data_IF_387768639299
#
_entry.id   IF_387768639299
#
_cell.length_a   1.000
_cell.length_b   1.000
_cell.length_c   1.000
_cell.angle_alpha   90.00
_cell.angle_beta   90.00
_cell.angle_gamma   90.00
#
_symmetry.space_group_name_H-M   'P 1'
#
loop_
_entity.id
_entity.type
_entity.pdbx_description
1 polymer ?
#
# COMPACT_ATOMS: atom_id res chain seq x y z
N UNK A 1 10.66 10.79 -3.10
CA UNK A 1 9.69 11.58 -2.87
C UNK A 1 9.96 11.12 -1.21
N UNK A 2 9.60 11.68 -0.24
CA UNK A 2 9.61 10.65 1.34
C UNK A 2 8.95 9.84 1.87
N UNK A 3 9.01 8.78 2.37
CA UNK A 3 7.86 7.90 2.71
C UNK A 3 6.75 8.68 3.21
N UNK A 4 6.32 9.96 4.47
CA UNK A 4 5.80 10.52 5.23
C UNK A 4 4.97 11.56 4.24
N UNK A 5 5.66 11.70 2.68
CA UNK A 5 4.46 12.45 1.86
C UNK A 5 4.10 11.34 0.92
N UNK A 6 4.88 10.31 0.71
CA UNK A 6 3.79 9.27 0.01
C UNK A 6 2.87 8.58 0.83
N UNK A 7 2.90 8.45 2.08
CA UNK A 7 1.89 7.86 3.29
C UNK A 7 1.09 9.03 3.14
N UNK A 8 0.94 10.05 3.11
CA UNK A 8 -0.21 11.43 3.40
C UNK A 8 -1.11 11.13 1.75
N UNK A 9 -0.39 11.33 0.56
CA UNK A 9 -0.94 10.76 -0.16
C UNK A 9 -1.86 9.40 -0.15
N UNK A 10 -1.78 8.60 0.19
CA UNK A 10 -2.10 7.38 0.49
C UNK A 10 -3.34 7.86 1.54
N UNK A 11 -3.19 8.29 2.34
CA UNK A 11 -3.98 8.59 3.72
C UNK A 11 -5.23 9.59 3.05
N UNK A 12 -4.92 10.42 2.23
CA UNK A 12 -5.90 11.21 1.50
C UNK A 12 -7.06 10.55 0.41
N UNK A 13 -6.23 9.52 -0.29
CA UNK A 13 -7.31 8.33 -1.10
C UNK A 13 -7.94 7.60 -0.09
N UNK A 14 -7.22 7.08 1.13
CA UNK A 14 -8.21 6.17 1.93
C UNK A 14 -9.44 6.76 2.68
N UNK A 15 -9.14 8.02 3.14
CA UNK A 15 -9.95 8.52 3.83
C UNK A 15 -11.39 9.21 3.16
N UNK A 16 -10.93 9.07 1.72
CA UNK A 16 -12.00 9.69 0.68
C UNK A 16 -13.02 8.55 0.24
N UNK A 17 -12.39 7.16 0.35
CA UNK A 17 -13.21 6.08 -0.19
C UNK A 17 -13.88 5.34 0.96
N UNK A 18 -13.61 5.26 2.46
CA UNK A 18 -14.19 4.43 3.15
C UNK A 18 -13.66 3.57 3.39
N UNK A 19 -12.25 3.10 2.92
CA UNK A 19 -11.38 1.73 3.73
C UNK A 19 -11.31 1.71 4.73
N UNK A 20 -11.86 0.66 5.15
CA UNK A 20 -11.60 -0.06 6.58
C UNK A 20 -11.18 -1.20 7.80
N UNK A 21 -10.26 -1.80 6.12
CA UNK A 21 -9.02 -2.70 6.14
C UNK A 21 -7.59 -2.14 6.69
N UNK A 22 -6.70 -3.42 7.15
CA UNK A 22 -5.70 -2.91 7.75
C UNK A 22 -4.35 -3.78 6.65
N UNK A 23 -3.96 -3.04 5.74
CA UNK A 23 -2.90 -3.31 4.79
C UNK A 23 -1.63 -2.98 4.88
N UNK A 24 -0.45 -3.19 5.52
CA UNK A 24 1.12 -2.94 5.80
C UNK A 24 1.80 -3.04 3.81
N UNK A 25 2.11 -1.96 3.81
CA UNK A 25 3.25 -2.32 2.69
C UNK A 25 4.67 -2.21 2.71
N UNK A 26 5.08 -3.26 2.82
CA UNK A 26 6.88 -3.68 3.24
C UNK A 26 7.31 -3.41 2.62
N UNK A 27 8.09 -2.02 2.46
CA UNK A 27 8.85 -1.58 1.36
C UNK A 27 10.74 -2.12 1.99
N UNK A 28 10.42 -3.39 2.32
CA UNK A 28 12.00 -3.68 3.10
C UNK A 28 13.10 -2.60 4.03
N UNK A 29 14.23 -2.40 3.31
CA UNK A 29 15.01 -1.22 4.36
C UNK A 29 14.82 0.09 3.95
N UNK A 30 13.58 0.67 3.23
CA UNK A 30 12.93 2.06 3.33
C UNK A 30 11.85 2.37 3.81
N UNK A 31 11.49 1.12 5.03
CA UNK A 31 10.24 0.91 6.13
C UNK A 31 8.95 0.26 5.65
N UNK A 32 8.31 0.78 6.53
CA UNK A 32 6.93 0.20 5.85
C UNK A 32 5.30 1.51 6.12
N UNK A 33 4.65 1.14 5.57
CA UNK A 33 3.52 1.87 5.31
C UNK A 33 2.40 1.10 6.21
N UNK A 34 1.67 1.52 7.26
CA UNK A 34 0.72 0.76 7.91
C UNK A 34 -0.51 1.53 7.99
N UNK A 35 -1.22 0.87 6.88
CA UNK A 35 -2.59 1.24 6.54
C UNK A 35 -3.88 0.60 7.58
N UNK A 36 -4.69 1.43 8.78
CA UNK A 36 -5.33 0.72 9.60
C UNK A 36 -6.72 1.19 9.52
N UNK A 37 -7.66 1.21 8.46
CA UNK A 37 -8.56 1.75 8.48
C UNK A 37 -8.92 2.85 7.53
N UNK A 38 -8.55 4.01 8.16
CA UNK A 38 -8.44 5.36 7.39
C UNK A 38 -7.41 6.42 7.93
N UNK A 39 -7.11 5.52 9.12
CA UNK A 39 -5.55 6.11 9.58
C UNK A 39 -4.10 5.67 8.60
N UNK A 40 -3.15 6.42 8.53
CA UNK A 40 -2.09 5.80 7.86
C UNK A 40 -0.86 6.13 8.86
N UNK A 41 0.08 5.54 8.70
CA UNK A 41 1.14 5.59 9.58
C UNK A 41 2.57 4.88 8.61
N UNK A 42 3.61 5.34 9.30
CA UNK A 42 4.80 4.69 8.50
C UNK A 42 5.84 4.03 9.86
N UNK A 43 4.62 3.54 10.85
CA UNK A 43 5.38 2.15 11.93
C UNK A 43 4.60 1.28 11.61
N UNK A 44 5.01 0.41 11.94
CA UNK A 44 5.30 -1.18 12.09
C UNK A 44 4.04 -1.79 12.53
N UNK A 45 3.58 -2.61 12.58
CA UNK A 45 2.10 -3.37 13.48
C UNK A 45 1.55 -4.07 12.79
N UNK A 46 0.40 -4.64 13.53
CA UNK A 46 -0.48 -6.29 12.60
C UNK A 46 -1.51 -5.47 11.81
N UNK A 47 -1.52 -6.34 10.74
CA UNK A 47 -2.27 -6.21 9.93
C UNK A 47 -3.30 -7.37 8.89
N UNK A 48 -4.33 -7.36 8.46
CA UNK A 48 -5.09 -8.12 7.91
C UNK A 48 -4.21 -8.76 6.39
N UNK A 49 -3.20 -7.22 5.99
CA UNK A 49 -3.00 -8.15 4.79
C UNK A 49 -1.57 -7.07 4.43
N UNK A 50 -0.37 -7.60 3.90
CA UNK A 50 1.14 -7.57 3.80
C UNK A 50 1.79 -7.89 2.56
N UNK A 51 1.85 -6.12 1.82
CA UNK A 51 2.40 -6.50 0.46
C UNK A 51 3.69 -5.50 0.58
N UNK A 52 4.37 -7.00 -0.35
CA UNK A 52 5.71 -6.49 -0.07
C UNK A 52 6.06 -6.06 -1.37
N UNK A 53 6.31 -5.01 -1.55
CA UNK A 53 7.05 -4.13 -2.85
C UNK A 53 8.12 -2.93 -2.67
N UNK A 54 9.05 -3.03 -3.65
CA UNK A 54 9.70 -1.95 -3.25
C UNK A 54 9.47 -0.63 -3.28
N UNK A 55 9.83 0.21 -2.82
CA UNK A 55 9.95 1.90 -2.75
C UNK A 55 9.80 2.55 -3.96
N UNK A 56 10.75 2.26 -5.18
CA UNK A 56 10.27 2.96 -6.25
C UNK A 56 8.95 2.29 -7.36
N UNK A 57 8.70 0.63 -7.16
CA UNK A 57 7.54 0.30 -7.45
C UNK A 57 6.90 1.18 -6.84
N UNK A 58 6.38 1.03 -5.53
CA UNK A 58 5.39 1.37 -4.76
C UNK A 58 5.24 2.82 -5.51
N UNK A 59 5.81 4.10 -5.29
CA UNK A 59 6.12 5.16 -5.64
C UNK A 59 5.02 5.30 -7.43
N UNK A 60 5.94 4.64 -8.11
CA UNK A 60 4.82 4.43 -9.37
C UNK A 60 3.61 3.75 -9.75
N UNK A 61 2.83 2.81 -8.34
CA UNK A 61 1.56 2.58 -8.18
C UNK A 61 1.11 4.13 -7.68
N UNK A 62 1.55 4.76 -6.92
CA UNK A 62 0.61 5.96 -6.41
C UNK A 62 1.03 7.23 -7.23
N UNK A 63 1.83 6.98 -8.34
CA UNK A 63 1.77 7.54 -9.21
C UNK A 63 1.04 7.49 -10.43
N UNK A 64 0.56 6.34 -10.68
CA UNK A 64 -0.76 6.07 -11.55
C UNK A 64 0.44 5.60 -12.50
N UNK A 65 1.74 5.18 -12.51
CA UNK A 65 2.61 5.03 -13.87
C UNK A 65 2.86 3.42 -13.80
N UNK A 66 2.24 2.46 -12.59
CA UNK A 66 2.52 1.29 -12.58
C UNK A 66 0.64 0.81 -11.95
N UNK A 67 0.05 -0.29 -13.13
CA UNK A 67 -1.13 -0.76 -12.55
C UNK A 67 -0.76 -1.79 -11.69
N UNK A 68 -1.76 -2.14 -10.48
CA UNK A 68 -1.45 -2.64 -9.14
C UNK A 68 -1.26 -4.44 -9.96
N UNK A 69 -2.55 -4.64 -10.84
CA UNK A 69 -2.60 -5.71 -11.41
C UNK A 69 -1.46 -6.43 -12.11
N UNK A 70 -0.74 -5.43 -12.71
CA UNK A 70 0.52 -5.24 -14.20
C UNK A 70 1.48 -6.22 -12.80
N UNK A 71 1.99 -5.07 -11.71
CA UNK A 71 2.37 -5.70 -10.49
C UNK A 71 2.84 -6.72 -10.58
N UNK A 72 1.60 -7.30 -9.64
CA UNK A 72 1.72 -8.27 -9.17
C UNK A 72 2.03 -9.34 -10.23
N UNK A 73 1.04 -9.55 -11.32
CA UNK A 73 1.48 -10.58 -12.15
C UNK A 73 2.96 -10.12 -12.99
N UNK A 74 3.66 -9.82 -12.81
CA UNK A 74 5.44 -9.17 -13.01
C UNK A 74 5.97 -9.31 -11.78
N UNK A 75 5.47 -10.11 -10.74
CA UNK A 75 6.38 -10.41 -9.29
C UNK A 75 6.95 -9.26 -8.86
N UNK A 76 6.90 -7.81 -8.97
CA UNK A 76 6.57 -6.90 -8.58
C UNK A 76 6.67 -5.91 -7.21
N UNK A 77 5.27 -7.04 -6.95
CA UNK A 77 4.55 -6.88 -5.45
C UNK A 77 4.47 -8.46 -5.11
N UNK A 78 4.26 -8.44 -4.07
CA UNK A 78 4.08 -9.80 -3.18
C UNK A 78 3.11 -9.97 -2.09
N UNK A 79 1.66 -10.52 -1.91
CA UNK A 79 0.58 -9.91 -1.37
C UNK A 79 0.63 -11.51 -0.49
N UNK A 80 0.97 -11.30 1.22
CA UNK A 80 0.83 -11.98 2.32
C UNK A 80 -0.75 -12.34 3.24
N UNK A 81 -1.00 -12.85 3.13
CA UNK A 81 -2.79 -12.92 3.67
C UNK A 81 -4.29 -12.39 2.94
N UNK A 82 -4.70 -11.74 3.51
CA UNK A 82 -6.26 -11.59 2.58
C UNK A 82 -5.74 -11.18 0.72
N UNK A 83 -6.04 -11.34 0.38
CA UNK A 83 -6.20 -10.93 -1.35
C UNK A 83 -6.89 -10.08 -1.41
N UNK A 84 -7.91 -10.33 -1.37
CA UNK A 84 -9.26 -9.60 -1.14
C UNK A 84 -9.09 -8.24 -0.86
N UNK A 85 -8.68 -8.13 0.54
CA UNK A 85 -8.03 -7.18 0.77
C UNK A 85 -7.42 -5.97 -0.07
N UNK A 86 -6.34 -6.75 -0.65
CA UNK A 86 -4.89 -6.51 -1.51
C UNK A 86 -5.85 -5.78 -2.30
N UNK A 87 -6.96 -6.03 -3.52
CA UNK A 87 -7.57 -6.22 -4.22
C UNK A 87 -8.40 -4.92 -4.51
N UNK A 88 -9.24 -4.56 -2.74
CA UNK A 88 -9.93 -3.53 -2.71
C UNK A 88 -9.27 -2.31 -2.40
N UNK A 89 -7.70 -2.17 -1.85
CA UNK A 89 -6.88 -1.21 -1.58
C UNK A 89 -6.36 -1.44 -3.15
N UNK A 90 -6.06 -2.04 -4.14
CA UNK A 90 -5.43 -1.41 -5.32
C UNK A 90 -6.60 -0.38 -6.09
N UNK A 91 -7.96 -0.48 -6.01
CA UNK A 91 -8.89 0.02 -6.29
C UNK A 91 -8.90 1.49 -5.68
N UNK A 92 -8.60 2.09 -4.93
CA UNK A 92 -8.22 2.98 -3.74
C UNK A 92 -6.98 3.53 -4.40
N UNK A 93 -6.13 3.30 -4.38
CA UNK A 93 -4.92 3.85 -5.21
C UNK A 93 -4.54 4.02 -6.58
#
# INVERSE_FOLDING_TARGET
MSLDAIAAKIGERVASTGFDRSVKFDLGADGVILIDGQKVSTEDGPADCTITISKDDFEALTSGDLNPTMAYMQGKLKVAGDMTIAMQLSQVL
#
